data_IF_622830796493
#
_entry.id   IF_622830796493
#
_cell.length_a   1.000
_cell.length_b   1.000
_cell.length_c   1.000
_cell.angle_alpha   90.00
_cell.angle_beta   90.00
_cell.angle_gamma   90.00
#
_symmetry.space_group_name_H-M   'P 1'
#
loop_
_entity.id
_entity.type
_entity.pdbx_description
1 polymer ?
#
# COMPACT_ATOMS: atom_id res chain seq x y z
N UNK A 1 0.45 15.55 5.01
CA UNK A 1 -0.78 15.29 4.77
C UNK A 1 -0.52 14.43 3.29
N UNK A 2 -0.16 15.16 2.72
CA UNK A 2 0.16 15.16 1.28
C UNK A 2 1.04 13.98 0.87
N UNK A 3 2.16 13.60 1.28
CA UNK A 3 2.93 12.74 1.39
C UNK A 3 1.92 10.99 1.56
N UNK A 4 1.01 11.42 2.45
CA UNK A 4 0.35 10.34 2.76
C UNK A 4 -0.75 9.97 1.97
N UNK A 5 -1.12 11.33 1.38
CA UNK A 5 -2.49 10.87 0.17
C UNK A 5 -1.37 10.49 -1.17
N UNK A 6 -0.57 11.03 -1.52
CA UNK A 6 0.48 10.57 -2.67
C UNK A 6 1.13 9.55 -2.70
N UNK A 7 1.20 8.56 -1.65
CA UNK A 7 1.27 7.26 -1.26
C UNK A 7 0.35 6.27 -1.74
N UNK A 8 -0.80 6.80 -1.03
CA UNK A 8 -2.52 6.00 -1.56
C UNK A 8 -2.64 6.29 -2.42
N UNK A 9 -2.78 7.28 -3.29
CA UNK A 9 -2.80 7.15 -4.78
C UNK A 9 -1.88 6.22 -5.71
N UNK A 10 -0.52 6.31 -5.16
CA UNK A 10 0.54 5.60 -6.35
C UNK A 10 0.13 4.65 -5.66
N UNK A 11 0.37 3.96 -4.40
CA UNK A 11 0.01 2.48 -4.43
C UNK A 11 -1.20 1.93 -5.26
N UNK A 12 -2.76 2.66 -5.21
CA UNK A 12 -4.27 2.21 -5.79
C UNK A 12 -3.31 2.34 -7.39
N UNK A 13 -3.13 3.10 -7.77
CA UNK A 13 -2.64 3.09 -9.73
C UNK A 13 -1.51 1.89 -9.45
N UNK A 14 -0.53 1.73 -9.14
CA UNK A 14 0.08 0.09 -9.16
C UNK A 14 -0.47 -0.68 -9.04
N UNK A 15 -1.15 -0.93 -8.53
CA UNK A 15 -1.78 -2.15 -7.88
C UNK A 15 -3.25 -1.90 -9.21
N UNK A 16 -3.56 -1.22 -9.65
CA UNK A 16 -4.59 -1.37 -10.73
C UNK A 16 -4.44 -1.70 -11.86
N UNK A 17 -3.30 -0.91 -12.11
CA UNK A 17 -2.05 -1.30 -13.62
C UNK A 17 -1.51 -3.13 -13.52
N UNK A 18 -1.38 -3.61 -12.28
CA UNK A 18 -0.87 -4.55 -12.41
C UNK A 18 -1.99 -5.86 -12.74
N UNK A 19 -3.35 -5.49 -11.79
CA UNK A 19 -3.98 -6.31 -11.85
C UNK A 19 -5.05 -6.04 -13.59
N UNK A 20 -5.36 -5.06 -13.76
CA UNK A 20 -5.50 -4.69 -15.49
C UNK A 20 -4.84 -5.63 -16.39
N UNK A 21 -3.37 -5.70 -16.16
CA UNK A 21 -2.55 -6.30 -17.15
C UNK A 21 -2.59 -7.53 -16.79
N UNK A 22 -2.32 -7.96 -15.65
CA UNK A 22 -2.88 -9.48 -15.44
C UNK A 22 -4.06 -10.18 -16.39
N UNK A 23 -5.54 -9.28 -16.17
CA UNK A 23 -6.73 -9.56 -16.64
C UNK A 23 -6.37 -9.53 -18.25
N UNK A 24 -5.63 -9.15 -18.77
CA UNK A 24 -5.29 -9.06 -20.58
C UNK A 24 -4.08 -10.46 -20.70
N UNK A 25 -4.16 -11.52 -20.10
CA UNK A 25 -2.88 -12.55 -20.12
C UNK A 25 -4.14 -13.39 -21.25
N UNK A 26 -5.20 -13.43 -21.29
CA UNK A 26 -5.91 -14.21 -22.25
C UNK A 26 -6.33 -13.38 -23.73
N UNK A 27 -5.54 -12.34 -23.65
CA UNK A 27 -6.12 -11.38 -24.64
C UNK A 27 -6.88 -9.99 -24.18
N UNK A 28 -6.78 -8.74 -24.85
CA UNK A 28 -7.50 -7.37 -25.03
C UNK A 28 -6.41 -6.33 -24.15
N UNK A 29 -6.87 -5.25 -24.09
CA UNK A 29 -6.08 -3.97 -24.28
C UNK A 29 -6.00 -3.92 -22.42
N UNK A 30 -4.69 -3.74 -22.07
CA UNK A 30 -5.03 -3.45 -20.86
C UNK A 30 -5.21 -2.03 -19.82
N UNK A 31 -5.21 -0.79 -20.96
CA UNK A 31 -5.84 0.30 -20.60
C UNK A 31 -7.47 0.31 -20.80
N UNK A 32 -7.99 -0.30 -21.79
CA UNK A 32 -9.55 -0.93 -21.33
C UNK A 32 -9.63 -1.87 -20.07
N UNK A 33 -8.95 -2.69 -19.25
CA UNK A 33 -9.06 -3.25 -18.72
C UNK A 33 -8.77 -2.52 -17.21
N UNK A 34 -8.14 -1.90 -17.77
CA UNK A 34 -7.79 -0.48 -16.52
C UNK A 34 -8.71 0.01 -16.56
N UNK A 35 -9.43 1.30 -17.25
CA UNK A 35 -10.56 1.81 -17.38
C UNK A 35 -11.80 1.16 -16.41
N UNK A 36 -12.14 0.29 -16.89
CA UNK A 36 -13.13 -0.99 -15.99
C UNK A 36 -12.91 -1.08 -14.80
N UNK A 37 -12.03 -0.84 -14.06
CA UNK A 37 -11.63 -1.77 -12.94
C UNK A 37 -11.67 -0.58 -11.67
N UNK A 38 -12.95 -0.65 -11.27
CA UNK A 38 -13.42 0.13 -10.24
C UNK A 38 -12.60 0.41 -8.38
N UNK A 39 -12.61 0.91 -7.94
CA UNK A 39 -12.40 0.53 -6.90
C UNK A 39 -13.03 -0.10 -5.41
N UNK A 40 -13.98 -0.58 -5.73
CA UNK A 40 -15.19 -1.68 -5.13
C UNK A 40 -14.93 -2.65 -4.44
N UNK A 41 -15.91 -3.47 -4.16
CA UNK A 41 -15.32 -4.85 -3.40
C UNK A 41 -14.63 -6.00 -3.98
N UNK A 42 -14.93 -6.21 -5.44
CA UNK A 42 -14.03 -6.82 -6.53
C UNK A 42 -12.52 -6.93 -6.35
N UNK A 43 -12.07 -5.17 -6.40
CA UNK A 43 -10.70 -5.03 -6.46
C UNK A 43 -10.24 -4.96 -5.14
N UNK A 44 -11.07 -4.92 -4.06
CA UNK A 44 -10.22 -5.26 -2.24
C UNK A 44 -10.33 -6.92 -1.61
N UNK A 45 -11.16 -7.71 -2.93
CA UNK A 45 -11.09 -9.20 -3.20
C UNK A 45 -9.56 -9.47 -3.65
N UNK A 46 -9.85 -8.66 -5.13
CA UNK A 46 -7.97 -9.20 -5.46
C UNK A 46 -7.12 -8.63 -4.78
N UNK A 47 -7.01 -7.54 -4.14
CA UNK A 47 -5.57 -7.19 -3.26
C UNK A 47 -5.45 -8.28 -2.09
N UNK A 48 -6.78 -9.14 -1.45
CA UNK A 48 -6.69 -9.84 -0.33
C UNK A 48 -5.86 -11.10 -0.89
N UNK A 49 -6.15 -11.53 -1.93
CA UNK A 49 -5.86 -12.48 -3.10
C UNK A 49 -4.21 -12.68 -2.76
N UNK A 50 -3.49 -10.97 -3.36
CA UNK A 50 -2.34 -10.70 -3.28
C UNK A 50 -1.87 -11.16 -1.95
N UNK A 51 -2.29 -10.83 -1.00
CA UNK A 51 -1.30 -10.24 0.55
C UNK A 51 -1.63 -12.46 0.95
N UNK A 52 -2.56 -12.61 0.68
CA UNK A 52 -2.53 -14.44 1.52
C UNK A 52 -1.36 -15.41 0.82
N UNK A 53 -0.80 -15.83 1.55
CA UNK A 53 0.26 -16.78 1.91
C UNK A 53 -0.08 -17.81 0.62
N UNK A 54 -1.68 -18.28 0.02
CA UNK A 54 -1.65 -19.69 -0.37
C UNK A 54 -1.82 -18.91 -2.04
N UNK A 55 -1.82 -17.86 -2.20
CA UNK A 55 -1.53 -17.45 -3.61
C UNK A 55 -0.16 -16.93 -4.19
N UNK A 56 0.74 -17.11 -3.42
CA UNK A 56 2.43 -17.16 -3.88
C UNK A 56 2.25 -17.77 -5.16
N UNK A 57 2.12 -18.49 -5.67
CA UNK A 57 2.90 -19.21 -6.94
C UNK A 57 2.28 -18.13 -8.03
N UNK A 58 0.32 -17.92 -7.58
CA UNK A 58 -0.13 -17.73 -8.57
C UNK A 58 -0.20 -15.51 -8.97
N UNK A 59 0.88 -15.17 -7.47
CA UNK A 59 1.69 -14.12 -7.52
C UNK A 59 2.87 -14.00 -8.28
N UNK A 60 3.50 -15.44 -8.34
CA UNK A 60 4.95 -14.91 -8.62
C UNK A 60 5.01 -15.42 -10.50
N UNK A 61 4.01 -16.31 -10.98
CA UNK A 61 3.50 -16.21 -12.51
C UNK A 61 2.56 -14.83 -12.68
N UNK A 62 1.87 -14.25 -11.96
CA UNK A 62 1.70 -13.27 -11.95
C UNK A 62 3.00 -12.03 -12.10
N UNK A 63 3.68 -12.10 -11.45
CA UNK A 63 4.98 -11.31 -11.78
C UNK A 63 5.88 -11.63 -13.03
N UNK A 64 5.83 -12.57 -13.11
CA UNK A 64 6.72 -12.87 -14.43
C UNK A 64 6.09 -12.37 -15.68
N UNK A 65 4.14 -12.24 -15.60
CA UNK A 65 3.73 -11.90 -17.11
C UNK A 65 4.39 -10.48 -16.73
N UNK A 66 3.47 -9.63 -15.79
CA UNK A 66 3.36 -8.35 -15.65
C UNK A 66 4.74 -7.46 -15.69
N UNK A 67 5.94 -7.92 -15.68
CA UNK A 67 7.36 -7.15 -15.40
C UNK A 67 7.99 -7.77 -15.99
N UNK A 68 8.50 -8.97 -16.14
CA UNK A 68 9.44 -9.86 -17.34
C UNK A 68 9.49 -10.66 -18.52
N UNK A 69 7.77 -10.42 -19.21
CA UNK A 69 7.62 -10.65 -20.22
C UNK A 69 8.25 -11.85 -20.38
N UNK A 70 8.79 -12.50 -21.79
CA UNK A 70 9.23 -13.59 -21.78
C UNK A 70 10.05 -14.17 -20.68
N UNK A 71 9.16 -14.62 -19.72
CA UNK A 71 10.17 -15.33 -18.52
C UNK A 71 11.22 -16.42 -19.10
N UNK A 72 11.05 -17.29 -20.00
CA UNK A 72 11.52 -18.15 -20.42
C UNK A 72 13.30 -17.59 -20.83
N UNK A 73 13.01 -16.66 -22.37
CA UNK A 73 14.11 -15.89 -22.54
C UNK A 73 15.11 -15.23 -21.67
N UNK A 74 14.49 -14.64 -20.56
CA UNK A 74 14.94 -13.80 -19.58
C UNK A 74 15.70 -14.70 -18.41
N UNK A 75 15.44 -16.01 -18.59
CA UNK A 75 15.61 -16.82 -17.42
C UNK A 75 17.11 -17.73 -18.00
N UNK A 76 16.90 -17.54 -19.43
CA UNK A 76 18.33 -18.61 -20.29
C UNK A 76 19.51 -17.12 -19.86
N UNK A 77 19.17 -16.06 -19.95
CA UNK A 77 19.68 -14.29 -19.97
C UNK A 77 20.73 -14.51 -18.51
N UNK A 78 20.05 -14.26 -17.82
CA UNK A 78 20.24 -14.04 -16.70
C UNK A 78 20.73 -14.95 -15.34
N UNK A 79 19.77 -15.92 -15.74
CA UNK A 79 19.78 -16.82 -15.02
C UNK A 79 18.28 -17.08 -13.54
N UNK A 80 18.56 -18.54 -13.41
CA UNK A 80 16.77 -18.46 -12.55
C UNK A 80 17.22 -17.56 -11.07
N UNK A 81 18.40 -17.65 -10.41
CA UNK A 81 18.90 -16.96 -9.31
C UNK A 81 18.22 -15.41 -9.47
N UNK A 82 19.04 -14.66 -10.72
CA UNK A 82 18.36 -13.16 -10.81
C UNK A 82 16.95 -13.15 -10.60
N UNK A 83 16.48 -13.70 -11.97
CA UNK A 83 15.04 -13.82 -11.75
C UNK A 83 14.34 -14.31 -10.86
N UNK A 84 14.44 -14.82 -9.93
CA UNK A 84 13.79 -15.75 -8.60
C UNK A 84 13.88 -14.21 -7.53
N UNK A 85 15.00 -14.05 -7.69
CA UNK A 85 15.17 -12.54 -6.79
C UNK A 85 14.34 -11.62 -7.03
N UNK A 86 14.19 -10.77 -8.34
CA UNK A 86 13.55 -9.83 -8.94
C UNK A 86 12.13 -9.86 -8.83
N UNK A 87 11.25 -11.66 -8.70
CA UNK A 87 10.12 -12.07 -8.95
C UNK A 87 9.82 -11.43 -6.86
N UNK A 88 10.62 -11.94 -6.69
CA UNK A 88 10.70 -11.97 -4.98
C UNK A 88 10.26 -10.72 -4.70
N UNK A 89 11.17 -9.61 -4.93
CA UNK A 89 11.34 -8.23 -4.66
C UNK A 89 10.07 -7.79 -5.09
N UNK A 90 9.76 -7.92 -6.10
CA UNK A 90 8.52 -7.33 -6.54
C UNK A 90 7.37 -8.04 -6.26
N UNK A 91 7.14 -9.55 -5.66
CA UNK A 91 6.11 -9.21 -4.66
C UNK A 91 6.20 -8.96 -3.30
N UNK A 92 7.21 -8.73 -2.61
CA UNK A 92 7.06 -8.01 -1.53
C UNK A 92 6.80 -6.37 -1.24
N UNK A 93 7.35 -5.57 -2.70
CA UNK A 93 6.47 -4.30 -2.72
C UNK A 93 4.96 -4.62 -2.91
N UNK A 94 4.77 -5.47 -4.12
CA UNK A 94 2.82 -5.51 -3.91
C UNK A 94 2.23 -6.06 -3.05
N UNK A 95 2.50 -7.07 -2.28
CA UNK A 95 1.95 -6.99 -0.98
C UNK A 95 2.16 -5.69 0.42
N UNK A 96 2.86 -5.00 0.04
CA UNK A 96 3.51 -4.01 0.58
C UNK A 96 2.46 -2.75 0.63
N UNK A 97 2.23 -2.80 -0.29
CA UNK A 97 0.90 -1.72 -1.26
C UNK A 97 -0.28 -1.97 -1.16
N UNK A 98 -0.62 -3.40 -1.17
CA UNK A 98 -2.10 -4.10 -1.13
C UNK A 98 -1.90 -3.87 0.24
N UNK A 99 -1.14 -4.45 1.10
CA UNK A 99 -1.41 -3.65 2.56
C UNK A 99 -2.20 -2.26 2.98
N UNK A 100 -0.67 -1.67 2.72
CA UNK A 100 -1.08 0.14 3.02
C UNK A 100 -2.52 0.19 2.02
N UNK A 101 -2.68 0.28 1.40
CA UNK A 101 -4.13 0.30 0.45
C UNK A 101 -5.45 0.29 1.49
N UNK A 102 -5.87 -1.24 1.87
CA UNK A 102 -6.51 -1.79 2.28
C UNK A 102 -6.43 -0.93 3.92
N UNK A 103 -5.65 -0.68 4.73
CA UNK A 103 -5.30 -0.35 5.88
C UNK A 103 -5.60 1.17 5.90
N UNK A 104 -4.91 2.03 5.06
CA UNK A 104 -5.39 3.49 4.85
C UNK A 104 -6.48 3.87 4.15
N UNK A 105 -7.42 3.39 3.38
CA UNK A 105 -8.05 3.98 2.87
C UNK A 105 -9.42 4.64 3.36
N UNK A 106 -10.05 4.32 4.81
CA UNK A 106 -10.42 5.31 5.78
C UNK A 106 -9.95 6.74 5.51
N UNK A 107 -8.56 6.38 6.39
CA UNK A 107 -7.75 7.57 6.06
C UNK A 107 -7.72 8.27 5.15
N UNK A 108 -7.19 7.76 4.29
CA UNK A 108 -7.28 8.27 2.75
C UNK A 108 -8.71 9.35 2.11
N UNK A 109 -9.66 8.54 2.60
CA UNK A 109 -11.01 9.10 2.45
C UNK A 109 -11.32 10.03 3.47
N UNK A 110 -10.76 10.12 4.40
CA UNK A 110 -11.46 11.43 5.42
C UNK A 110 -9.94 12.70 4.97
N UNK A 111 -9.02 12.30 4.59
CA UNK A 111 -7.83 13.49 4.25
C UNK A 111 -8.94 14.11 2.98
N UNK A 112 -9.13 13.46 1.89
CA UNK A 112 -9.67 13.30 0.71
C UNK A 112 -10.61 15.06 0.53
N UNK A 113 -11.54 14.26 1.64
CA UNK A 113 -12.77 15.01 1.99
C UNK A 113 -12.71 16.06 3.16
N UNK A 114 -11.64 16.40 3.68
CA UNK A 114 -11.01 17.68 4.02
C UNK A 114 -11.62 17.38 5.59
N UNK A 115 -11.80 16.03 5.86
CA UNK A 115 -12.10 15.61 7.35
C UNK A 115 -10.61 15.16 8.47
N UNK A 116 -9.75 15.73 7.97
CA UNK A 116 -8.32 15.36 8.08
C UNK A 116 -7.96 17.25 8.96
N UNK A 117 -7.77 17.02 10.39
CA UNK A 117 -6.64 17.95 10.82
C UNK A 117 -5.26 17.71 10.48
N UNK A 118 -4.54 18.50 10.54
CA UNK A 118 -3.02 18.89 10.78
C UNK A 118 -2.53 19.11 12.05
N UNK A 119 -1.91 18.34 13.10
CA UNK A 119 -2.03 18.89 14.60
C UNK A 119 -0.65 19.56 14.39
N UNK A 120 -1.16 20.96 14.42
CA UNK A 120 0.46 21.62 13.87
C UNK A 120 1.53 21.26 14.83
N UNK A 121 2.59 21.10 14.40
CA UNK A 121 3.95 20.74 14.58
C UNK A 121 3.94 19.42 16.10
N UNK A 122 2.30 18.99 16.22
CA UNK A 122 2.57 17.98 16.98
C UNK A 122 3.29 16.21 16.76
N UNK A 123 4.71 16.55 17.00
CA UNK A 123 4.99 14.96 17.65
C UNK A 123 4.64 14.34 18.38
N UNK A 124 4.00 12.92 18.10
CA UNK A 124 2.96 11.85 18.92
C UNK A 124 5.07 11.10 19.61
N UNK A 125 4.93 10.99 20.57
CA UNK A 125 5.79 9.87 21.22
C UNK A 125 5.12 9.24 21.79
N UNK A 126 4.91 8.23 21.80
CA UNK A 126 5.21 7.09 22.58
C UNK A 126 5.96 6.26 23.66
N UNK A 127 6.22 6.24 24.74
CA UNK A 127 7.18 5.73 25.27
C UNK A 127 6.57 4.23 26.42
N UNK A 128 7.71 3.43 26.96
CA UNK A 128 7.35 2.14 27.61
C UNK A 128 8.55 3.02 28.79
N UNK A 129 7.25 2.90 30.42
CA UNK A 129 8.28 3.26 31.67
C UNK A 129 7.94 1.93 31.96
N UNK A 130 9.10 1.37 31.96
CA UNK A 130 9.64 -0.08 32.57
C UNK A 130 9.72 0.84 34.21
N UNK A 131 9.42 -0.16 34.76
CA UNK A 131 9.19 -0.37 36.60
C UNK A 131 10.60 -0.58 37.06
N UNK A 132 11.82 -0.78 36.61
CA UNK A 132 13.08 -0.82 36.69
C UNK A 132 14.10 0.16 36.45
N UNK A 133 13.37 1.53 35.93
CA UNK A 133 14.66 2.56 35.94
C UNK A 133 14.47 3.94 34.67
N UNK A 134 15.07 4.67 34.93
CA UNK A 134 14.54 6.32 34.20
C UNK A 134 14.87 6.06 32.76
N UNK A 135 14.91 4.97 32.22
CA UNK A 135 15.03 4.58 30.67
C UNK A 135 13.50 4.56 29.52
N UNK A 136 12.97 5.27 29.99
CA UNK A 136 11.72 5.35 28.62
C UNK A 136 12.08 4.77 27.39
N UNK A 137 11.60 3.81 27.39
CA UNK A 137 11.83 2.71 25.93
C UNK A 137 10.87 3.43 24.43
N UNK A 138 11.18 4.51 24.03
CA UNK A 138 10.72 5.07 22.59
C UNK A 138 10.11 3.66 21.84
N UNK A 139 8.97 3.77 22.37
CA UNK A 139 8.33 3.15 20.94
C UNK A 139 7.38 3.50 19.46
N UNK A 140 7.24 5.02 19.65
CA UNK A 140 7.19 5.52 18.45
C UNK A 140 7.73 7.18 18.42
N UNK A 141 7.99 7.64 17.48
CA UNK A 141 8.02 8.79 17.67
C UNK A 141 7.87 9.46 15.90
N UNK A 142 7.28 10.33 15.62
CA UNK A 142 6.85 11.20 14.43
C UNK A 142 5.94 12.01 14.06
N UNK A 143 5.54 12.30 12.64
CA UNK A 143 4.66 13.32 12.52
C UNK A 143 3.35 12.60 12.51
N UNK A 144 2.52 13.47 12.93
CA UNK A 144 1.08 12.67 12.94
C UNK A 144 0.02 13.20 12.06
N UNK A 145 -0.92 12.07 11.81
CA UNK A 145 -1.85 12.62 10.77
C UNK A 145 -3.09 12.48 11.67
N UNK A 146 -3.85 13.03 11.54
CA UNK A 146 -5.28 12.83 12.21
C UNK A 146 -6.46 13.14 11.37
N UNK A 147 -7.27 11.99 11.58
CA UNK A 147 -8.44 11.84 10.33
C UNK A 147 -9.68 12.01 11.24
N UNK A 148 -10.93 12.00 10.90
CA UNK A 148 -12.16 11.53 11.35
C UNK A 148 -12.84 10.77 10.60
N UNK A 149 -13.05 9.49 11.11
CA UNK A 149 -13.51 8.06 10.06
C UNK A 149 -14.83 7.67 10.66
N UNK A 150 -15.27 6.88 9.78
CA UNK A 150 -16.47 5.96 10.16
C UNK A 150 -16.66 4.59 10.36
N UNK A 151 -17.03 4.11 10.94
CA UNK A 151 -17.42 2.53 10.74
C UNK A 151 -18.82 2.23 10.72
N UNK A 152 -19.21 1.03 9.80
CA UNK A 152 -20.22 0.60 10.18
C UNK A 152 -20.36 -0.48 11.10
N UNK A 153 -20.31 -0.62 12.11
CA UNK A 153 -20.76 -1.80 13.21
C UNK A 153 -22.64 -2.12 13.05
N UNK A 154 -22.39 -3.70 13.47
CA UNK A 154 -23.87 -4.29 13.69
C UNK A 154 -23.64 -5.06 12.35
N UNK A 155 -24.98 -6.02 12.00
CA UNK A 155 -25.52 -6.86 10.79
C UNK A 155 -26.89 -6.28 10.59
N UNK A 156 -27.13 -6.55 8.92
CA UNK A 156 -28.59 -6.56 8.55
C UNK A 156 -29.05 -4.97 8.98
N UNK A 157 -30.48 -4.80 9.91
CA UNK A 157 -31.38 -3.35 9.93
C UNK A 157 -30.72 -2.58 10.90
N UNK A 158 -29.68 -3.50 12.21
CA UNK A 158 -29.13 -2.44 13.06
C UNK A 158 -27.92 -1.97 12.79
N UNK A 159 -27.04 -1.71 10.88
CA UNK A 159 -26.16 -1.18 11.06
C UNK A 159 -26.24 0.56 11.91
N UNK A 160 -25.13 0.43 12.55
CA UNK A 160 -25.24 1.61 13.46
C UNK A 160 -23.82 2.63 12.97
N UNK A 161 -23.80 3.53 12.33
CA UNK A 161 -22.58 3.95 11.55
C UNK A 161 -22.13 5.04 12.88
N UNK A 162 -20.66 4.40 13.00
CA UNK A 162 -20.55 5.14 14.23
C UNK A 162 -18.69 6.13 13.74
N UNK A 163 -18.49 7.18 13.98
CA UNK A 163 -18.14 8.32 14.21
C UNK A 163 -16.67 8.27 15.23
N UNK A 164 -15.09 7.81 14.45
CA UNK A 164 -14.13 7.70 15.57
C UNK A 164 -13.05 8.80 14.77
N UNK A 165 -12.19 9.65 15.86
CA UNK A 165 -10.86 10.29 15.97
C UNK A 165 -9.81 9.66 16.09
N UNK A 166 -9.05 8.96 14.79
CA UNK A 166 -7.77 8.16 14.49
C UNK A 166 -6.73 9.27 14.54
N UNK A 167 -6.00 8.22 15.06
CA UNK A 167 -4.61 9.24 15.23
C UNK A 167 -3.11 8.62 14.55
N UNK A 168 -2.92 9.01 13.63
CA UNK A 168 -1.44 8.12 13.05
C UNK A 168 -0.06 8.38 13.06
N UNK A 169 0.66 7.98 13.08
CA UNK A 169 2.18 8.68 12.80
C UNK A 169 2.46 8.48 11.09
N UNK A 170 3.11 9.43 11.17
CA UNK A 170 3.47 9.24 8.93
C UNK A 170 4.52 9.25 9.09
N UNK A 171 5.52 9.04 8.33
CA UNK A 171 6.59 9.15 8.15
C UNK A 171 6.75 9.80 6.78
N UNK A 172 6.85 11.05 6.39
CA UNK A 172 6.70 11.79 5.09
C UNK A 172 8.18 11.12 4.32
N UNK A 173 9.29 10.73 5.00
CA UNK A 173 10.32 10.63 4.28
C UNK A 173 10.40 8.91 3.54
N UNK A 174 9.60 8.03 4.50
CA UNK A 174 9.10 6.56 3.65
C UNK A 174 8.35 6.41 2.64
N UNK A 175 7.04 7.57 2.94
CA UNK A 175 5.78 7.60 2.04
C UNK A 175 6.40 8.32 0.82
N UNK A 176 7.28 9.14 0.82
CA UNK A 176 7.84 9.51 -0.50
C UNK A 176 8.77 8.61 -1.22
N UNK A 177 9.78 7.91 -0.29
CA UNK A 177 10.53 6.18 -1.12
C UNK A 177 9.36 5.50 -1.67
N UNK A 178 8.16 5.06 -0.84
CA UNK A 178 7.16 4.10 -1.15
C UNK A 178 6.50 4.77 -2.87
N UNK A 179 6.01 6.35 -2.77
CA UNK A 179 5.57 6.72 -4.48
C UNK A 179 6.85 6.45 -5.11
N UNK A 180 8.17 6.89 -4.90
CA UNK A 180 9.53 6.83 -6.18
C UNK A 180 8.99 5.12 -6.49
N UNK A 181 9.36 4.23 -5.50
CA UNK A 181 9.31 2.61 -5.73
C UNK A 181 8.18 2.32 -6.63
N UNK A 182 6.60 2.95 -6.35
CA UNK A 182 5.43 3.01 -7.33
C UNK A 182 5.69 3.24 -8.45
N UNK A 183 6.63 4.24 -8.70
CA UNK A 183 6.68 4.90 -10.09
C UNK A 183 7.24 4.19 -11.07
N UNK A 184 8.50 3.32 -10.73
CA UNK A 184 9.66 2.70 -11.12
C UNK A 184 8.53 1.39 -11.32
N UNK A 185 7.82 0.79 -10.65
CA UNK A 185 7.41 -0.30 -11.11
C UNK A 185 5.99 -0.23 -12.05
N UNK A 186 5.63 1.24 -12.09
CA UNK A 186 4.37 2.03 -12.96
C UNK A 186 5.45 1.68 -14.44
N UNK A 187 5.96 2.23 -14.10
CA UNK A 187 6.79 2.70 -15.95
C UNK A 187 7.36 0.90 -16.01
N UNK A 188 7.93 0.00 -15.56
CA UNK A 188 8.40 -1.39 -16.00
C UNK A 188 6.74 -1.74 -16.11
N UNK A 189 5.45 -1.91 -15.88
CA UNK A 189 4.12 -2.29 -15.97
C UNK A 189 3.98 -1.77 -17.27
N UNK A 190 3.84 -0.28 -17.74
CA UNK A 190 3.33 0.32 -18.88
C UNK A 190 4.49 -0.04 -19.59
N UNK A 191 5.75 -0.14 -19.78
CA UNK A 191 6.72 -0.27 -20.74
C UNK A 191 6.50 -2.01 -21.56
N UNK A 192 6.19 -3.74 -20.15
CA UNK A 192 5.67 -4.36 -20.70
C UNK A 192 4.34 -4.34 -21.19
N UNK A 193 3.50 -4.10 -20.58
CA UNK A 193 1.92 -3.59 -21.28
C UNK A 193 1.79 -3.34 -22.72
N UNK A 194 2.73 -2.33 -23.12
CA UNK A 194 2.95 -1.90 -24.30
C UNK A 194 3.32 -3.02 -25.16
N UNK A 195 4.45 -3.76 -24.86
CA UNK A 195 5.36 -4.93 -25.92
C UNK A 195 4.17 -5.92 -25.69
N UNK A 196 3.79 -6.16 -24.98
CA UNK A 196 2.65 -6.94 -25.09
C UNK A 196 1.56 -6.70 -25.93
N UNK A 197 1.07 -5.95 -26.19
CA UNK A 197 0.11 -5.19 -26.81
C UNK A 197 0.34 -4.47 -28.62
N UNK A 198 1.58 -4.24 -28.69
CA UNK A 198 2.39 -3.86 -29.82
C UNK A 198 3.17 -5.06 -30.16
N UNK A 199 3.33 -5.87 -29.83
CA UNK A 199 4.91 -6.70 -30.11
C UNK A 199 5.89 -6.02 -30.23
N UNK A 200 7.03 -6.51 -30.12
CA UNK A 200 8.27 -6.13 -29.83
C UNK A 200 9.17 -6.49 -28.98
N UNK A 201 10.35 -5.13 -28.86
CA UNK A 201 11.41 -6.02 -27.86
C UNK A 201 11.42 -4.62 -27.17
N UNK A 202 11.82 -4.95 -25.52
CA UNK A 202 11.63 -3.75 -25.00
C UNK A 202 12.73 -3.89 -23.33
N UNK A 203 13.34 -2.66 -23.00
CA UNK A 203 14.50 -2.98 -21.76
C UNK A 203 13.74 -3.47 -20.66
N UNK A 204 13.94 -4.38 -20.14
CA UNK A 204 13.66 -5.20 -18.65
C UNK A 204 14.23 -4.45 -17.49
N UNK A 205 13.44 -4.39 -16.91
CA UNK A 205 14.29 -3.65 -15.35
C UNK A 205 14.25 -4.93 -14.18
N UNK A 206 15.76 -4.81 -13.69
CA UNK A 206 15.74 -5.62 -12.63
C UNK A 206 15.43 -5.35 -11.73
N UNK A 207 15.31 -5.86 -10.38
CA UNK A 207 14.88 -5.21 -9.15
C UNK A 207 15.47 -5.84 -8.00
N UNK A 208 16.67 -5.70 -7.33
CA UNK A 208 17.22 -6.49 -5.74
C UNK A 208 16.91 -5.60 -5.10
N UNK A 209 16.52 -4.25 -4.37
CA UNK A 209 16.65 -3.77 -3.72
C UNK A 209 16.17 -2.33 -3.96
N UNK A 210 16.05 -1.37 -3.12
CA UNK A 210 15.37 -1.78 -1.47
C UNK A 210 13.83 -2.45 -1.30
N UNK A 211 14.49 -3.19 -0.34
CA UNK A 211 12.82 -4.21 0.49
C UNK A 211 12.02 -2.89 0.92
N UNK A 212 10.88 -3.31 1.14
CA UNK A 212 10.05 -2.12 1.69
C UNK A 212 10.08 -2.47 3.40
N UNK A 213 11.19 -3.58 3.99
CA UNK A 213 11.57 -3.62 5.38
C UNK A 213 12.91 -1.98 5.19
N UNK A 214 13.61 -1.96 4.78
CA UNK A 214 14.37 -1.23 4.09
C UNK A 214 14.04 0.19 3.78
N UNK A 215 12.86 0.35 3.41
CA UNK A 215 12.56 2.03 3.15
C UNK A 215 11.50 1.98 4.60
N UNK A 216 11.33 1.10 5.39
CA UNK A 216 10.01 1.38 6.70
C UNK A 216 11.13 1.04 7.87
N UNK A 217 12.43 0.92 7.96
CA UNK A 217 13.03 0.79 9.04
C UNK A 217 14.11 1.55 9.34
N UNK A 218 14.46 2.61 8.48
CA UNK A 218 14.88 3.70 8.55
C UNK A 218 14.94 4.74 9.98
N UNK A 219 15.60 3.69 11.16
CA UNK A 219 15.57 4.14 11.97
C UNK A 219 14.05 4.98 13.03
N UNK A 220 13.31 3.61 13.38
CA UNK A 220 12.25 3.81 14.65
C UNK A 220 10.90 4.29 14.01
N UNK A 221 10.07 3.80 12.86
CA UNK A 221 8.86 4.58 12.78
C UNK A 221 7.68 2.65 12.73
N UNK A 222 7.21 2.15 13.69
CA UNK A 222 6.27 1.27 13.84
C UNK A 222 4.90 1.83 13.63
N UNK A 223 4.80 1.73 12.47
CA UNK A 223 3.28 1.64 12.05
C UNK A 223 2.43 1.17 13.05
N UNK A 224 1.43 2.33 13.62
CA UNK A 224 0.40 1.76 14.25
C UNK A 224 -0.71 2.48 14.42
N UNK A 225 -2.26 2.04 14.08
CA UNK A 225 -3.32 2.85 14.47
C UNK A 225 -3.99 2.52 15.90
N UNK A 226 -3.91 3.91 16.49
CA UNK A 226 -4.74 3.79 17.87
C UNK A 226 -5.59 4.02 17.38
N UNK A 227 -6.93 3.00 17.96
CA UNK A 227 -8.62 4.11 17.97
C UNK A 227 -8.64 4.52 19.46
N UNK A 228 -9.09 5.72 19.49
CA UNK A 228 -9.37 6.69 20.56
C UNK A 228 -11.19 7.16 20.35
N UNK A 229 -11.38 6.10 21.57
CA UNK A 229 -13.10 6.58 21.37
C UNK A 229 -13.35 7.92 21.59
N UNK A 230 -14.05 8.43 20.99
CA UNK A 230 -14.87 9.62 22.42
C UNK A 230 -15.82 9.26 22.53
N UNK A 231 -15.35 9.26 24.45
CA UNK A 231 -16.17 9.72 25.43
C UNK A 231 -17.42 10.38 24.92
N UNK A 232 -18.41 10.37 25.17
CA UNK A 232 -19.84 11.29 25.42
C UNK A 232 -19.14 12.55 26.05
N UNK A 233 -18.27 13.71 25.58
CA UNK A 233 -18.75 14.68 26.59
C UNK A 233 -19.63 15.17 27.58
N UNK A 234 -19.87 15.00 28.83
CA UNK A 234 -20.43 15.25 30.31
C UNK A 234 -21.58 16.66 29.43
N UNK A 235 -22.45 16.32 29.06
CA UNK A 235 -23.49 17.54 29.03
C UNK A 235 -23.74 18.26 29.88
N UNK A 236 -23.22 19.57 30.03
CA UNK A 236 -23.18 20.06 31.54
C UNK A 236 -25.12 20.71 31.40
N UNK A 237 -25.58 20.21 32.31
CA UNK A 237 -26.87 20.34 32.68
C UNK A 237 -27.24 22.00 32.66
N UNK A 238 -27.99 22.28 31.99
CA UNK A 238 -29.19 23.69 31.68
C UNK A 238 -30.02 23.28 31.66
#
# INVERSE_FOLDING_TARGET
MESFMLAHHAGESLLRHYLALLDTRQGGSPWLALSQLQSGPRFKTCLQGIIEPSGVDDLHEGIGFCFLGDRAAITQQLGVEQVSRTVTWVASWLRHFAHFYLDTSNGYNSAKHGLSSLPGHKLVSFSFAGDAGPEDVPLLRGASLETLEYKVRGKGAEKQQHWYRMLRTVDPAGLLAFVIVAADLLDALWTIGRTHHLGGSCPIQMFDGPTPADVTTGHGTHWGALEVPIWTLPQEDR
#
